data_IF_117700100306
#
_entry.id   IF_117700100306
#
_cell.length_a   1.000
_cell.length_b   1.000
_cell.length_c   1.000
_cell.angle_alpha   90.00
_cell.angle_beta   90.00
_cell.angle_gamma   90.00
#
_symmetry.space_group_name_H-M   'P 1'
#
loop_
_entity.id
_entity.type
_entity.pdbx_description
1 polymer ?
#
# COMPACT_ATOMS: atom_id res chain seq x y z
N UNK A 1 -7.65 12.30 15.80
CA UNK A 1 -6.53 12.87 14.84
C UNK A 1 -5.30 12.40 16.06
N UNK A 2 -4.66 11.59 15.80
CA UNK A 2 -3.58 10.48 16.95
C UNK A 2 -1.82 11.59 16.50
N UNK A 3 -1.98 12.91 15.71
CA UNK A 3 -0.69 13.89 15.58
C UNK A 3 -0.53 14.16 16.61
N UNK A 4 -1.29 14.45 17.65
CA UNK A 4 -0.78 15.63 18.83
C UNK A 4 -1.57 14.87 19.82
N UNK A 5 -0.27 14.32 20.82
CA UNK A 5 -0.82 13.08 21.64
C UNK A 5 -1.10 14.20 23.40
N UNK A 6 -0.80 15.51 23.24
CA UNK A 6 -1.57 16.01 24.19
C UNK A 6 -2.99 17.06 23.83
N UNK A 7 -3.96 16.48 22.72
CA UNK A 7 -5.45 16.89 22.72
C UNK A 7 -5.76 15.69 21.72
N UNK A 8 -5.81 14.65 21.71
CA UNK A 8 -6.88 13.21 21.11
C UNK A 8 -8.00 14.28 20.55
N UNK A 9 -8.46 14.00 19.54
CA UNK A 9 -9.97 13.94 19.25
C UNK A 9 -10.71 12.92 19.43
N UNK A 10 -11.82 12.76 19.59
CA UNK A 10 -12.51 11.38 19.55
C UNK A 10 -12.88 11.34 17.95
N UNK A 11 -12.69 9.99 17.65
CA UNK A 11 -13.00 9.89 15.94
C UNK A 11 -14.46 8.90 15.68
N UNK A 12 -14.65 7.97 16.71
CA UNK A 12 -15.50 7.75 16.95
C UNK A 12 -15.88 6.24 17.79
N UNK A 13 -16.75 5.45 17.75
CA UNK A 13 -17.25 4.77 19.11
C UNK A 13 -17.54 3.40 18.33
N UNK A 14 -17.50 1.88 18.88
CA UNK A 14 -18.76 1.20 18.42
C UNK A 14 -19.01 0.89 20.40
N UNK A 15 -20.50 0.37 20.69
CA UNK A 15 -20.85 -0.10 22.03
C UNK A 15 -21.05 -1.67 21.38
N UNK A 16 -20.13 -2.30 22.93
CA UNK A 16 -20.50 -3.83 22.86
C UNK A 16 -21.40 -4.26 23.23
N UNK A 17 -21.94 -5.53 23.19
CA UNK A 17 -23.16 -5.52 24.53
C UNK A 17 -22.17 -6.20 25.40
N UNK A 18 -22.14 -5.68 26.53
CA UNK A 18 -21.58 -5.80 27.69
C UNK A 18 -20.44 -4.79 28.08
N UNK A 19 -19.62 -5.15 29.04
CA UNK A 19 -18.71 -4.50 29.60
C UNK A 19 -16.85 -5.41 28.59
N UNK A 20 -16.69 -4.30 27.40
CA UNK A 20 -15.27 -5.04 27.45
C UNK A 20 -13.79 -4.88 28.46
N UNK A 21 -13.05 -5.82 28.40
CA UNK A 21 -11.97 -6.09 29.26
C UNK A 21 -10.95 -5.76 28.51
N UNK A 22 -10.44 -5.97 27.69
CA UNK A 22 -9.28 -5.85 26.73
C UNK A 22 -9.63 -5.42 24.98
N UNK A 23 -8.81 -4.53 24.45
CA UNK A 23 -8.29 -4.69 23.05
C UNK A 23 -7.06 -4.74 22.65
N UNK A 24 -7.06 -5.40 21.34
CA UNK A 24 -5.48 -5.64 20.63
C UNK A 24 -5.90 -5.43 19.28
N UNK A 25 -5.26 -4.85 18.73
CA UNK A 25 -4.84 -4.43 17.33
C UNK A 25 -3.62 -5.35 16.89
N UNK A 26 -4.12 -5.83 16.18
CA UNK A 26 -3.10 -6.69 14.47
C UNK A 26 -3.33 -6.59 13.34
N UNK A 27 -2.45 -6.41 12.41
CA UNK A 27 -2.82 -6.96 10.85
C UNK A 27 -4.24 -5.85 10.30
N UNK A 28 -4.94 -4.79 10.70
CA UNK A 28 -5.67 -4.26 10.33
C UNK A 28 -7.18 -4.65 10.78
N UNK A 29 -7.24 -5.93 11.61
CA UNK A 29 -8.29 -6.28 13.00
C UNK A 29 -8.26 -5.53 14.23
N UNK A 30 -8.73 -5.31 15.22
CA UNK A 30 -9.50 -4.69 16.78
C UNK A 30 -9.98 -5.61 17.14
N UNK A 31 -9.27 -6.73 17.82
CA UNK A 31 -10.16 -7.49 19.17
C UNK A 31 -9.91 -6.82 19.88
N UNK A 32 -11.75 -7.08 20.17
CA UNK A 32 -12.43 -6.96 21.58
C UNK A 32 -12.86 -8.07 22.51
N UNK A 33 -12.21 -8.57 23.44
CA UNK A 33 -12.84 -9.16 24.61
C UNK A 33 -13.97 -8.23 25.30
N UNK A 34 -14.84 -9.26 24.93
CA UNK A 34 -16.30 -8.53 26.80
C UNK A 34 -17.04 -10.17 27.08
N UNK A 35 -17.84 -10.03 28.29
CA UNK A 35 -17.94 -10.86 28.46
C UNK A 35 -18.67 -12.09 28.01
N UNK A 36 -18.97 -11.36 27.02
CA UNK A 36 -20.14 -12.63 26.14
C UNK A 36 -19.52 -12.96 24.78
N UNK A 37 -18.45 -12.44 24.02
CA UNK A 37 -17.79 -12.71 23.42
C UNK A 37 -16.60 -11.80 22.76
N UNK A 38 -15.87 -12.31 22.13
CA UNK A 38 -14.86 -12.06 21.12
C UNK A 38 -15.50 -11.04 19.90
N UNK A 39 -15.51 -9.89 20.20
CA UNK A 39 -15.62 -9.04 18.78
C UNK A 39 -14.04 -8.56 18.19
N UNK A 40 -14.73 -8.86 16.58
CA UNK A 40 -13.63 -8.51 15.54
C UNK A 40 -14.12 -7.72 14.29
N UNK A 41 -13.38 -7.16 14.76
CA UNK A 41 -13.90 -5.50 13.85
C UNK A 41 -12.76 -5.27 12.71
N UNK A 42 -12.83 -5.31 11.29
CA UNK A 42 -12.16 -5.12 10.51
C UNK A 42 -11.72 -3.42 10.27
N UNK A 43 -10.64 -2.99 10.99
CA UNK A 43 -10.28 -1.22 11.02
C UNK A 43 -9.35 -1.44 9.83
N UNK A 44 -9.73 -0.64 8.95
CA UNK A 44 -8.57 0.08 8.23
C UNK A 44 -8.12 1.54 9.07
N UNK A 45 -6.86 1.66 8.67
CA UNK A 45 -6.39 3.00 9.66
C UNK A 45 -7.07 3.81 8.37
N UNK A 46 -7.83 4.50 8.21
CA UNK A 46 -7.52 5.77 7.39
C UNK A 46 -7.27 6.86 7.41
N UNK A 47 -6.14 6.57 8.32
CA UNK A 47 -4.83 7.86 7.76
C UNK A 47 -4.71 8.11 6.68
N UNK A 48 -5.29 8.86 6.21
CA UNK A 48 -5.07 9.72 4.77
C UNK A 48 -3.99 10.58 5.25
N UNK A 49 -3.04 10.20 5.85
CA UNK A 49 -1.84 10.50 5.29
C UNK A 49 -1.18 10.12 4.70
N UNK A 50 -1.38 9.59 2.60
CA UNK A 50 -1.13 9.08 2.00
C UNK A 50 0.72 9.11 2.32
N UNK A 51 1.29 8.23 3.11
CA UNK A 51 3.01 7.84 2.56
C UNK A 51 2.79 6.75 1.72
N UNK A 52 2.91 7.30 -0.01
CA UNK A 52 3.08 6.45 -0.62
C UNK A 52 4.08 4.98 -0.02
N UNK A 53 4.07 3.94 -0.23
CA UNK A 53 4.54 2.95 0.30
C UNK A 53 6.00 2.92 -0.31
N UNK A 54 6.80 3.27 0.18
CA UNK A 54 8.00 3.77 -0.57
C UNK A 54 8.54 2.33 -1.26
N UNK A 55 8.19 1.67 -2.33
CA UNK A 55 8.68 0.46 -2.70
C UNK A 55 9.96 -0.45 -1.91
N UNK A 56 10.18 -1.69 -1.41
CA UNK A 56 11.36 -2.06 -0.77
C UNK A 56 12.43 -2.16 -1.47
N UNK A 57 11.81 -3.12 -2.56
CA UNK A 57 12.57 -3.29 -3.60
C UNK A 57 12.12 -2.81 -5.26
N UNK A 58 12.95 -3.33 -5.95
CA UNK A 58 13.10 -3.16 -7.19
C UNK A 58 12.09 -4.02 -8.14
N UNK A 59 10.61 -3.48 -8.93
CA UNK A 59 9.80 -4.31 -9.53
C UNK A 59 9.61 -3.58 -10.86
N UNK A 60 9.46 -4.69 -12.10
CA UNK A 60 8.66 -3.92 -12.75
C UNK A 60 7.61 -4.96 -13.49
N UNK A 61 6.66 -3.91 -13.67
CA UNK A 61 5.24 -4.51 -13.58
C UNK A 61 4.65 -5.14 -14.85
N UNK A 62 3.77 -5.73 -14.80
CA UNK A 62 3.07 -6.05 -16.41
C UNK A 62 2.54 -4.16 -17.02
N UNK A 63 2.92 -4.53 -18.19
CA UNK A 63 2.73 -3.46 -19.64
C UNK A 63 0.95 -3.87 -19.53
N UNK A 64 0.14 -2.39 -18.96
CA UNK A 64 -1.19 -2.56 -19.50
C UNK A 64 -1.61 -0.97 -20.10
N UNK A 65 -2.76 -0.66 -20.58
CA UNK A 65 -3.51 -1.84 -21.04
C UNK A 65 -2.63 -2.45 -22.26
N UNK A 66 -2.78 -3.69 -22.83
CA UNK A 66 -2.27 -4.08 -23.68
C UNK A 66 -3.21 -4.63 -24.74
N UNK A 67 -4.22 -3.71 -25.12
CA UNK A 67 -5.25 -4.66 -26.13
C UNK A 67 -5.45 -2.94 -27.02
N UNK A 68 -5.47 -2.70 -28.30
CA UNK A 68 -5.57 -2.06 -29.55
C UNK A 68 -4.90 -0.97 -30.19
N UNK A 69 -4.76 -0.21 -28.74
CA UNK A 69 -4.34 1.08 -28.97
C UNK A 69 -2.64 1.23 -28.76
N UNK A 70 -2.11 1.99 -29.96
CA UNK A 70 -0.62 1.64 -29.78
C UNK A 70 0.67 2.50 -28.52
N UNK A 71 -0.11 2.50 -27.17
CA UNK A 71 0.21 3.23 -25.92
C UNK A 71 0.43 2.04 -25.27
N UNK A 72 1.32 1.47 -24.64
CA UNK A 72 0.63 0.73 -23.47
C UNK A 72 2.05 1.70 -21.69
N UNK A 73 1.54 1.34 -21.04
CA UNK A 73 2.25 2.20 -19.27
C UNK A 73 3.37 0.67 -19.26
N UNK A 74 4.05 0.84 -18.84
CA UNK A 74 5.41 0.26 -18.11
C UNK A 74 5.69 0.96 -16.72
N UNK A 75 4.91 -0.10 -15.56
CA UNK A 75 4.84 0.78 -14.33
C UNK A 75 6.76 -0.10 -13.59
N UNK A 76 6.98 0.44 -13.22
CA UNK A 76 8.27 0.28 -12.14
C UNK A 76 8.07 1.15 -10.87
N UNK A 77 9.05 -0.06 -9.99
CA UNK A 77 9.17 0.52 -8.69
C UNK A 77 10.35 0.62 -8.22
N UNK A 78 11.06 1.66 -7.61
CA UNK A 78 12.48 1.45 -7.36
C UNK A 78 12.41 2.08 -5.28
N UNK A 79 13.19 1.79 -5.17
CA UNK A 79 13.70 1.66 -3.42
C UNK A 79 14.49 3.07 -2.81
N UNK A 80 15.29 4.09 -3.94
CA UNK A 80 15.43 5.01 -3.49
C UNK A 80 15.28 5.55 -5.27
N UNK A 81 15.82 6.79 -5.21
CA UNK A 81 16.37 7.24 -6.69
C UNK A 81 17.49 6.93 -7.02
N UNK A 82 17.53 6.05 -7.89
CA UNK A 82 18.71 5.38 -8.71
C UNK A 82 18.91 5.69 -10.60
N UNK A 83 19.29 5.48 -10.90
CA UNK A 83 19.81 5.62 -12.63
C UNK A 83 18.97 4.31 -13.07
N UNK A 84 18.09 4.51 -13.80
CA UNK A 84 17.17 3.46 -14.62
C UNK A 84 17.10 3.51 -16.23
N UNK A 85 17.31 2.61 -16.78
CA UNK A 85 17.50 2.11 -18.10
C UNK A 85 16.36 1.30 -18.86
N UNK A 86 15.48 1.28 -19.05
CA UNK A 86 14.71 0.80 -20.12
C UNK A 86 14.93 0.24 -21.71
N UNK A 87 15.18 -0.84 -21.34
CA UNK A 87 15.68 -1.71 -23.00
C UNK A 87 14.86 -2.29 -23.44
N UNK A 88 14.57 -1.98 -24.60
CA UNK A 88 13.50 -3.35 -25.55
C UNK A 88 15.02 -4.43 -26.38
N UNK A 89 14.50 -5.66 -25.79
CA UNK A 89 15.86 -6.19 -26.75
C UNK A 89 14.81 -7.26 -27.68
N UNK A 90 15.09 -7.95 -28.70
CA UNK A 90 14.28 -9.13 -29.92
C UNK A 90 14.54 -10.59 -29.14
N UNK A 91 13.94 -11.44 -29.38
CA UNK A 91 14.48 -12.77 -28.98
C UNK A 91 15.60 -13.70 -29.06
N UNK A 92 16.48 -13.09 -30.04
CA UNK A 92 18.25 -13.33 -29.78
C UNK A 92 18.90 -13.06 -28.96
N UNK A 93 18.26 -11.92 -28.17
CA UNK A 93 19.11 -11.02 -26.93
C UNK A 93 19.56 -9.92 -27.27
N UNK A 94 18.76 -9.32 -28.63
CA UNK A 94 19.79 -8.40 -28.80
C UNK A 94 18.78 -7.04 -29.40
N UNK A 95 19.62 -6.01 -28.45
CA UNK A 95 19.08 -4.87 -28.17
C UNK A 95 18.41 -4.00 -29.29
N UNK A 96 17.19 -3.63 -29.29
CA UNK A 96 16.64 -2.66 -30.40
C UNK A 96 16.33 -1.50 -30.04
N UNK A 97 15.85 -0.80 -29.06
CA UNK A 97 15.88 0.32 -28.43
C UNK A 97 16.19 0.61 -26.88
N UNK A 98 16.51 1.89 -26.87
CA UNK A 98 16.14 2.01 -25.52
C UNK A 98 14.95 3.14 -25.03
N UNK A 99 14.15 3.02 -24.40
CA UNK A 99 12.82 3.58 -24.33
C UNK A 99 12.79 5.08 -23.28
N UNK A 100 13.94 4.57 -22.09
CA UNK A 100 14.50 5.41 -20.85
C UNK A 100 15.56 5.83 -20.34
N UNK A 101 16.04 6.70 -20.40
CA UNK A 101 16.95 6.75 -19.40
C UNK A 101 17.12 7.56 -18.54
N UNK A 102 17.62 7.69 -17.42
CA UNK A 102 17.29 8.74 -16.44
C UNK A 102 17.61 8.30 -15.04
N UNK A 103 17.25 9.23 -14.11
CA UNK A 103 17.90 9.18 -12.56
C UNK A 103 16.13 9.51 -11.80
#
# INVERSE_FOLDING_TARGET
DVGDPVNPTFAGGYDTPGYAWDVFVTGGYVYVADINSLMIILFTSTDIKDKPAIPQTFALHQNYPNTFNSSTVIEYSLPARTKVSLDIYNLLGQKVTTLYEGI
#
